data_IF_473020342896
#
_entry.id   IF_473020342896
#
_cell.length_a   1.000
_cell.length_b   1.000
_cell.length_c   1.000
_cell.angle_alpha   90.00
_cell.angle_beta   90.00
_cell.angle_gamma   90.00
#
_symmetry.space_group_name_H-M   'P 1'
#
loop_
_entity.id
_entity.type
_entity.pdbx_description
1 polymer ?
#
# COMPACT_ATOMS: atom_id res chain seq x y z
N UNK A 1 -8.97 -11.45 -13.17
CA UNK A 1 -8.23 -10.73 -12.40
C UNK A 1 -8.45 -9.98 -11.18
N UNK A 2 -7.41 -10.60 -10.34
CA UNK A 2 -7.87 -10.36 -9.12
C UNK A 2 -8.19 -8.72 -8.57
N UNK A 3 -9.06 -8.96 -7.71
CA UNK A 3 -9.26 -7.36 -7.60
C UNK A 3 -9.34 -7.26 -5.68
N UNK A 4 -8.41 -6.74 -4.66
CA UNK A 4 -8.62 -6.65 -3.29
C UNK A 4 -9.59 -5.19 -2.86
N UNK A 5 -10.31 -5.14 -2.08
CA UNK A 5 -10.79 -4.30 -1.10
C UNK A 5 -9.80 -3.62 -0.34
N UNK A 6 -10.00 -1.58 -0.56
CA UNK A 6 -8.93 -1.34 0.43
C UNK A 6 -9.28 -1.89 2.14
N UNK A 7 -10.43 -1.64 2.56
CA UNK A 7 -10.41 -2.68 3.52
C UNK A 7 -9.59 -4.20 3.86
N UNK A 8 -10.22 -4.82 3.19
CA UNK A 8 -9.55 -6.14 3.03
C UNK A 8 -7.92 -6.12 3.37
N UNK A 9 -7.59 -5.37 2.20
CA UNK A 9 -6.03 -4.77 2.17
C UNK A 9 -5.39 -4.90 3.30
N UNK A 10 -6.33 -3.60 4.30
CA UNK A 10 -5.76 -3.11 5.68
C UNK A 10 -5.87 -3.76 6.58
N UNK A 11 -6.78 -4.46 6.16
CA UNK A 11 -6.69 -5.85 7.52
C UNK A 11 -5.24 -7.01 6.87
N UNK A 12 -5.30 -7.35 5.65
CA UNK A 12 -4.09 -7.95 5.18
C UNK A 12 -2.47 -7.82 5.82
N UNK A 13 -2.80 -6.04 6.09
CA UNK A 13 -1.58 -5.59 6.29
C UNK A 13 -1.47 -5.32 8.01
N UNK A 14 -2.05 -5.68 8.85
CA UNK A 14 -2.11 -5.55 9.98
C UNK A 14 -2.59 -4.33 10.46
N UNK A 15 -3.47 -3.43 9.75
CA UNK A 15 -3.91 -2.09 10.41
C UNK A 15 -5.29 -2.51 10.30
N UNK A 16 -6.30 -1.38 11.14
CA UNK A 16 -7.75 -1.25 10.94
C UNK A 16 -8.40 -1.10 10.27
N UNK A 17 -9.08 -2.02 9.13
CA UNK A 17 -9.64 -1.30 8.08
C UNK A 17 -10.66 -0.68 8.18
N UNK A 18 -11.42 -0.76 9.67
CA UNK A 18 -12.83 0.48 9.57
C UNK A 18 -11.99 1.89 9.93
N UNK A 19 -10.86 1.91 10.35
CA UNK A 19 -9.82 3.23 10.81
C UNK A 19 -10.06 4.37 9.20
N UNK A 20 -10.68 4.98 9.69
CA UNK A 20 -10.49 5.17 8.44
C UNK A 20 -8.66 6.30 8.19
N UNK A 21 -8.25 6.38 9.36
CA UNK A 21 -6.72 6.98 8.91
C UNK A 21 -5.79 6.33 8.36
N UNK A 22 -6.15 4.43 8.70
CA UNK A 22 -5.34 3.62 8.52
C UNK A 22 -5.87 3.91 6.99
N UNK A 23 -7.04 3.74 6.62
CA UNK A 23 -7.55 3.57 5.37
C UNK A 23 -6.91 4.65 4.58
N UNK A 24 -6.84 5.76 5.07
CA UNK A 24 -6.38 7.42 4.33
C UNK A 24 -4.91 6.75 4.40
N UNK A 25 -3.81 6.33 4.85
CA UNK A 25 -2.79 6.03 5.40
C UNK A 25 -2.55 5.03 4.10
N UNK A 26 -3.03 4.17 4.13
CA UNK A 26 -2.42 2.87 2.98
C UNK A 26 -3.29 3.57 1.64
N UNK A 27 -3.88 4.30 1.03
CA UNK A 27 -4.11 5.68 0.39
C UNK A 27 -2.93 5.95 -0.25
N UNK A 28 -2.09 6.63 0.57
CA UNK A 28 -0.85 7.68 0.70
C UNK A 28 0.09 6.57 0.12
N UNK A 29 0.21 5.75 0.87
CA UNK A 29 1.25 4.60 0.18
C UNK A 29 1.14 3.54 -0.83
N UNK A 30 -0.61 3.69 -1.64
CA UNK A 30 -0.44 3.38 -3.16
C UNK A 30 -0.23 4.39 -4.14
N UNK A 31 -0.67 5.72 -3.90
CA UNK A 31 -0.07 6.61 -4.44
C UNK A 31 1.38 7.08 -4.28
N UNK A 32 2.23 6.75 -3.60
CA UNK A 32 3.59 6.87 -3.19
C UNK A 32 4.19 5.57 -4.83
N UNK A 33 3.63 4.56 -4.27
CA UNK A 33 4.30 3.42 -5.25
C UNK A 33 3.35 3.58 -6.54
N UNK A 34 2.81 4.39 -7.08
CA UNK A 34 2.79 4.17 -8.39
C UNK A 34 1.26 3.08 -8.14
N UNK A 35 0.75 2.96 -7.58
CA UNK A 35 -0.44 1.08 -7.64
C UNK A 35 -1.48 1.99 -8.31
N UNK A 36 -1.87 1.84 -9.62
CA UNK A 36 -3.69 1.99 -9.93
C UNK A 36 -4.64 1.51 -8.86
N UNK A 37 -5.65 1.81 -8.59
CA UNK A 37 -6.90 1.63 -7.65
C UNK A 37 -8.02 2.21 -8.56
N UNK A 38 -9.32 1.64 -7.93
CA UNK A 38 -10.28 2.16 -9.29
C UNK A 38 -10.84 2.48 -7.80
N UNK A 39 -11.84 3.90 -7.15
CA UNK A 39 -12.74 3.94 -6.27
C UNK A 39 -13.79 3.44 -6.87
N UNK A 40 -14.99 3.15 -5.97
CA UNK A 40 -16.20 2.24 -6.18
C UNK A 40 -17.07 2.81 -5.07
N UNK A 41 -18.35 3.66 -5.63
CA UNK A 41 -19.06 3.89 -4.61
C UNK A 41 -18.82 5.61 -4.38
N UNK A 42 -20.36 5.84 -4.40
CA UNK A 42 -20.62 7.28 -4.56
C UNK A 42 -20.40 7.13 -2.40
N UNK A 43 -19.84 8.19 -1.88
CA UNK A 43 -20.11 8.82 -0.17
C UNK A 43 -21.51 8.97 0.12
N UNK A 44 -22.32 8.07 -0.20
CA UNK A 44 -23.56 8.57 0.87
C UNK A 44 -23.60 8.22 2.20
N UNK A 45 -23.23 9.61 2.62
CA UNK A 45 -23.81 9.66 4.48
C UNK A 45 -23.91 7.98 5.15
N UNK A 46 -22.64 8.28 5.27
CA UNK A 46 -22.34 6.94 6.75
C UNK A 46 -21.67 5.57 5.77
N UNK A 47 -21.00 5.50 4.64
CA UNK A 47 -20.65 4.71 4.16
C UNK A 47 -19.91 4.69 3.30
N UNK A 48 -18.33 4.26 3.63
CA UNK A 48 -17.06 4.55 2.99
C UNK A 48 -17.10 3.81 1.57
N UNK A 49 -16.48 5.13 0.73
CA UNK A 49 -16.19 4.92 -0.45
C UNK A 49 -15.67 3.45 -0.43
N UNK A 50 -15.30 2.49 -1.30
CA UNK A 50 -14.95 1.19 -1.85
C UNK A 50 -13.88 1.57 -2.55
N UNK A 51 -12.49 0.81 -2.52
CA UNK A 51 -11.67 0.98 -3.56
C UNK A 51 -10.90 -0.58 -4.02
N UNK A 52 -10.75 -0.62 -5.43
CA UNK A 52 -10.64 -2.16 -5.66
C UNK A 52 -9.34 -1.50 -6.22
N UNK A 53 -8.25 -2.60 -5.81
CA UNK A 53 -6.61 -2.72 -6.06
C UNK A 53 -6.22 -3.44 -6.95
N UNK A 54 -5.54 -3.90 -8.16
CA UNK A 54 -5.43 -4.82 -8.79
C UNK A 54 -4.42 -5.46 -8.26
N UNK A 55 -4.33 -7.08 -7.84
CA UNK A 55 -3.16 -7.37 -6.88
C UNK A 55 -2.21 -7.52 -7.80
N UNK A 56 -2.03 -7.95 -8.96
CA UNK A 56 -0.83 -8.12 -9.41
C UNK A 56 0.23 -6.81 -9.38
N UNK A 57 -0.64 -5.37 -9.88
CA UNK A 57 -0.08 -3.88 -9.89
C UNK A 57 0.68 -3.95 -8.09
N UNK A 58 -0.37 -4.48 -7.15
CA UNK A 58 -0.01 -4.61 -5.90
C UNK A 58 1.84 -5.34 -5.41
N UNK A 59 1.67 -6.63 -5.67
CA UNK A 59 2.39 -7.61 -5.74
C UNK A 59 3.80 -7.11 -6.45
N UNK A 60 3.69 -6.01 -7.36
CA UNK A 60 4.90 -5.23 -8.40
C UNK A 60 5.39 -4.36 -7.80
N UNK A 61 4.81 -3.83 -7.18
CA UNK A 61 4.87 -2.28 -6.43
C UNK A 61 5.81 -3.36 -4.95
N UNK A 62 5.14 -4.10 -4.13
CA UNK A 62 5.90 -4.79 -2.93
C UNK A 62 7.10 -4.81 -3.55
N UNK A 63 7.66 -5.96 -4.37
CA UNK A 63 8.68 -6.32 -4.73
C UNK A 63 9.67 -5.13 -4.93
N UNK A 64 9.02 -4.08 -5.93
CA UNK A 64 9.89 -2.61 -5.62
C UNK A 64 10.34 -2.25 -4.51
N UNK A 65 9.17 -2.35 -3.51
CA UNK A 65 9.79 -1.51 -2.33
C UNK A 65 10.38 -2.57 -1.51
N UNK A 66 10.65 -3.52 -1.38
CA UNK A 66 11.85 -4.42 -0.80
C UNK A 66 13.01 -4.48 -1.49
N UNK A 67 13.09 -4.42 -2.56
CA UNK A 67 14.32 -3.93 -3.13
C UNK A 67 14.77 -2.78 -3.16
N UNK A 68 14.27 -1.67 -3.04
CA UNK A 68 14.49 -0.05 -2.83
C UNK A 68 14.89 -0.13 -1.01
N UNK A 69 14.83 -1.19 -0.22
CA UNK A 69 14.54 -1.15 1.09
C UNK A 69 16.06 -1.92 0.99
N UNK A 70 15.74 -3.25 0.51
CA UNK A 70 17.11 -4.07 0.67
C UNK A 70 18.87 -3.09 0.30
N UNK A 71 18.24 -2.41 -0.86
CA UNK A 71 19.43 -1.52 -1.67
C UNK A 71 20.10 -0.60 -0.46
N UNK A 72 19.05 0.50 -0.48
CA UNK A 72 18.75 1.22 1.20
C UNK A 72 20.26 0.35 2.39
N UNK A 73 19.59 -0.31 2.89
CA UNK A 73 20.34 -1.44 3.77
C UNK A 73 21.98 -1.74 3.21
N UNK A 74 21.88 -2.28 1.91
CA UNK A 74 23.40 -2.11 1.41
C UNK A 74 24.20 -1.26 1.63
N UNK A 75 23.48 0.18 1.22
CA UNK A 75 24.28 1.29 0.77
C UNK A 75 24.75 1.71 2.72
N UNK A 76 24.13 1.30 2.94
CA UNK A 76 24.16 2.15 4.96
C UNK A 76 25.25 0.93 5.38
N UNK A 77 24.96 -0.40 4.99
CA UNK A 77 26.61 -1.12 5.39
C UNK A 77 27.61 -0.65 4.89
N UNK A 78 27.41 -0.33 3.87
CA UNK A 78 29.12 0.14 2.57
C UNK A 78 29.45 1.72 2.88
N UNK A 79 28.41 2.40 4.21
CA UNK A 79 29.11 3.60 4.36
C UNK A 79 29.57 3.33 6.33
N UNK A 80 29.36 2.67 6.69
CA UNK A 80 29.35 1.90 8.32
C UNK A 80 30.66 1.08 8.62
N UNK A 81 31.53 1.21 7.01
CA UNK A 81 32.44 -0.36 7.16
C UNK A 81 33.95 0.67 6.77
N UNK A 82 33.42 2.46 6.75
CA UNK A 82 34.47 2.73 6.41
C UNK A 82 34.72 4.24 7.55
N UNK A 83 35.17 3.32 8.59
CA UNK A 83 35.39 3.86 10.06
C UNK A 83 36.18 3.64 10.69
#
# INVERSE_FOLDING_TARGET
MDLIGLRDLANMAGLDGESPDDRRRLRSWLARNRIPYVSIGRAVRGRTSGALISTVALVAAVERASAVRADRRRQRARRGGQG
#
